data_IF_209704377085
#
_entry.id   IF_209704377085
#
_cell.length_a   1.000
_cell.length_b   1.000
_cell.length_c   1.000
_cell.angle_alpha   90.00
_cell.angle_beta   90.00
_cell.angle_gamma   90.00
#
_symmetry.space_group_name_H-M   'P 1'
#
loop_
_entity.id
_entity.type
_entity.pdbx_description
1 polymer ?
#
# COMPACT_ATOMS: atom_id res chain seq x y z
N UNK A 1 3.64 53.12 20.25
CA UNK A 1 3.09 51.87 19.13
C UNK A 1 3.82 51.48 18.28
N UNK A 2 4.54 50.63 18.01
CA UNK A 2 6.21 50.33 16.88
C UNK A 2 6.71 49.10 17.33
N UNK A 3 6.40 48.38 17.26
CA UNK A 3 6.72 46.84 17.09
C UNK A 3 5.64 45.67 16.78
N UNK A 4 4.71 46.17 16.92
CA UNK A 4 3.24 45.62 15.79
C UNK A 4 2.97 45.07 14.49
N UNK A 5 4.00 45.51 13.73
CA UNK A 5 4.29 45.36 12.25
C UNK A 5 5.03 44.49 11.70
N UNK A 6 6.07 43.81 12.59
CA UNK A 6 6.69 42.74 11.77
C UNK A 6 6.52 41.02 12.26
N UNK A 7 5.04 41.13 12.74
CA UNK A 7 4.48 39.74 13.04
C UNK A 7 3.55 38.81 12.02
N UNK A 8 3.34 39.89 10.63
CA UNK A 8 2.17 39.83 9.62
C UNK A 8 2.73 38.93 8.44
N UNK A 9 3.98 39.34 8.52
CA UNK A 9 4.80 39.48 7.15
C UNK A 9 5.35 37.68 7.01
N UNK A 10 5.60 37.28 8.24
CA UNK A 10 6.42 35.91 8.13
C UNK A 10 5.43 34.25 8.08
N UNK A 11 3.87 34.73 8.17
CA UNK A 11 2.70 34.10 8.32
C UNK A 11 2.50 33.31 7.09
N UNK A 12 3.07 33.77 5.29
CA UNK A 12 2.30 33.96 4.68
C UNK A 12 3.23 33.21 3.27
N UNK A 13 4.33 32.55 3.34
CA UNK A 13 4.76 31.80 2.31
C UNK A 13 5.40 30.14 2.61
N UNK A 14 4.60 29.38 3.66
CA UNK A 14 4.53 28.16 3.07
C UNK A 14 3.25 27.38 3.39
N UNK A 15 2.29 27.61 2.45
CA UNK A 15 0.91 26.87 2.28
C UNK A 15 0.79 26.66 0.96
N UNK A 16 1.44 26.20 -0.04
CA UNK A 16 0.95 25.59 -1.06
C UNK A 16 1.63 23.96 -0.92
N UNK A 17 0.83 23.44 -0.22
CA UNK A 17 0.79 22.00 -0.42
C UNK A 17 -0.24 21.16 -0.57
N UNK A 18 -0.20 20.94 -1.91
CA UNK A 18 -1.58 20.10 -2.45
C UNK A 18 -2.64 19.63 -1.25
N UNK A 19 -3.81 20.54 -1.63
CA UNK A 19 -5.17 19.57 -1.26
C UNK A 19 -5.25 18.57 -2.04
N UNK A 20 -5.37 17.56 -1.54
CA UNK A 20 -5.77 15.82 -2.20
C UNK A 20 -6.97 15.90 -1.14
N UNK A 21 -8.01 16.32 -1.54
CA UNK A 21 -9.12 16.19 -0.76
C UNK A 21 -9.95 15.27 -1.73
N UNK A 22 -9.62 14.16 -1.12
CA UNK A 22 -10.56 13.14 -1.16
C UNK A 22 -10.14 11.79 0.14
N UNK A 23 -11.01 11.63 0.72
CA UNK A 23 -11.13 10.69 1.52
C UNK A 23 -10.07 9.75 2.20
N UNK A 24 -9.24 10.70 3.78
CA UNK A 24 -8.93 9.79 4.54
C UNK A 24 -7.43 10.10 5.26
N UNK A 25 -6.94 11.18 5.45
CA UNK A 25 -5.84 11.08 6.25
C UNK A 25 -4.52 10.40 6.53
N UNK A 26 -4.08 10.02 5.46
CA UNK A 26 -3.03 9.07 5.46
C UNK A 26 -2.14 9.85 3.81
N UNK A 27 -0.87 9.98 4.09
CA UNK A 27 0.02 10.29 2.60
C UNK A 27 -0.14 8.64 2.18
N UNK A 28 -0.15 8.40 0.87
CA UNK A 28 0.03 7.34 0.23
C UNK A 28 0.84 6.75 0.11
N UNK A 29 1.79 5.56 0.66
CA UNK A 29 3.04 5.02 0.75
C UNK A 29 3.16 4.77 -0.94
N UNK A 30 4.74 5.27 -1.34
CA UNK A 30 5.28 4.91 -2.41
C UNK A 30 5.28 3.49 -2.88
N UNK A 31 5.13 3.25 -4.25
CA UNK A 31 5.75 1.85 -4.95
C UNK A 31 6.72 1.41 -3.99
N UNK A 32 7.82 2.18 -3.99
CA UNK A 32 9.29 1.62 -3.72
C UNK A 32 9.20 1.63 -2.06
N UNK A 33 8.70 2.49 -1.22
CA UNK A 33 8.02 2.40 0.38
C UNK A 33 7.44 0.91 1.12
N UNK A 34 6.23 0.49 -0.51
CA UNK A 34 5.71 -0.28 0.07
C UNK A 34 6.54 -1.66 -0.28
N UNK A 35 7.47 -1.75 -1.50
CA UNK A 35 8.03 -2.87 -2.08
C UNK A 35 9.23 -3.29 -0.33
N UNK A 36 9.83 -2.18 -0.08
CA UNK A 36 10.50 -1.78 1.05
C UNK A 36 10.17 -2.31 2.68
N UNK A 37 8.47 -1.55 2.69
CA UNK A 37 7.94 -2.38 4.16
C UNK A 37 7.49 -3.71 3.51
N UNK A 38 7.04 -4.33 2.63
CA UNK A 38 6.54 -5.83 2.72
C UNK A 38 7.98 -6.36 2.55
N UNK A 39 9.00 -6.44 1.94
CA UNK A 39 10.36 -6.84 2.37
C UNK A 39 10.95 -7.04 3.96
N UNK A 40 10.70 -6.26 4.52
CA UNK A 40 10.83 -6.02 5.91
C UNK A 40 9.83 -6.70 6.68
N UNK A 41 8.39 -6.79 6.39
CA UNK A 41 7.56 -7.77 6.85
C UNK A 41 7.37 -8.52 6.82
N UNK A 42 8.22 -9.67 5.72
CA UNK A 42 9.03 -11.00 5.40
C UNK A 42 9.95 -11.45 6.26
N UNK A 43 10.74 -10.93 6.82
CA UNK A 43 11.92 -10.71 8.12
C UNK A 43 11.83 -12.24 8.64
N UNK A 44 10.45 -12.56 9.35
CA UNK A 44 9.68 -14.02 10.23
C UNK A 44 9.92 -15.38 9.18
N UNK A 45 9.84 -15.17 8.12
CA UNK A 45 10.12 -16.48 7.03
C UNK A 45 11.66 -17.05 7.08
N UNK A 46 12.66 -15.96 7.83
CA UNK A 46 13.60 -17.16 7.76
C UNK A 46 14.15 -17.27 6.42
N UNK A 47 13.85 -16.78 4.99
CA UNK A 47 14.23 -17.36 4.12
C UNK A 47 15.79 -17.67 4.38
N UNK A 48 16.52 -18.72 3.13
CA UNK A 48 17.67 -18.65 2.77
C UNK A 48 18.00 -17.22 1.51
N UNK A 49 19.34 -17.23 1.02
CA UNK A 49 19.54 -15.82 0.52
C UNK A 49 19.18 -15.91 -0.85
N UNK A 50 18.95 -17.61 -1.45
CA UNK A 50 18.68 -17.74 -2.87
C UNK A 50 17.18 -17.08 -3.09
N UNK A 51 16.36 -17.75 -1.65
CA UNK A 51 14.91 -17.59 -1.59
C UNK A 51 14.59 -16.14 -1.38
N UNK A 52 15.30 -15.82 -0.75
CA UNK A 52 15.36 -14.36 -0.14
C UNK A 52 15.46 -13.08 -1.74
N UNK A 53 16.15 -13.31 -2.79
CA UNK A 53 16.20 -12.68 -3.74
C UNK A 53 15.26 -12.62 -4.84
N UNK A 54 14.87 -14.12 -5.05
CA UNK A 54 13.19 -14.28 -5.71
C UNK A 54 11.99 -13.90 -5.05
N UNK A 55 11.93 -13.77 -4.02
CA UNK A 55 10.79 -13.10 -2.79
C UNK A 55 11.02 -11.42 -3.57
N UNK A 56 12.32 -11.35 -2.95
CA UNK A 56 12.12 -9.73 -3.76
C UNK A 56 11.76 -8.80 -4.94
N UNK A 57 12.21 -10.07 -5.89
CA UNK A 57 12.03 -9.74 -7.30
C UNK A 57 10.10 -9.78 -7.43
N UNK A 58 9.98 -11.04 -6.84
CA UNK A 58 8.38 -11.13 -6.63
C UNK A 58 7.69 -10.53 -6.60
N UNK A 59 7.62 -9.73 -5.52
CA UNK A 59 6.76 -8.72 -4.45
C UNK A 59 7.19 -7.61 -5.12
N UNK A 60 8.22 -7.27 -5.76
CA UNK A 60 8.66 -5.87 -6.57
C UNK A 60 7.75 -5.56 -8.13
N UNK A 61 7.89 -6.39 -8.62
CA UNK A 61 6.37 -7.02 -9.94
C UNK A 61 5.57 -7.01 -9.14
N UNK A 62 5.10 -7.33 -8.24
CA UNK A 62 3.71 -7.65 -8.10
C UNK A 62 3.56 -6.31 -7.37
N UNK A 63 3.91 -5.04 -7.18
CA UNK A 63 3.95 -4.41 -6.25
C UNK A 63 3.79 -3.06 -7.23
N UNK A 64 4.83 -3.23 -8.34
CA UNK A 64 4.80 -2.60 -9.73
C UNK A 64 3.75 -2.79 -10.36
N UNK A 65 3.18 -3.55 -10.78
CA UNK A 65 1.80 -4.87 -11.87
C UNK A 65 0.27 -3.87 -11.21
N UNK A 66 0.50 -4.12 -9.74
CA UNK A 66 -0.54 -3.83 -9.15
C UNK A 66 -0.66 -2.13 -8.88
N UNK A 67 0.33 -1.27 -8.91
CA UNK A 67 0.14 0.19 -9.06
C UNK A 67 -0.01 0.75 -10.32
N UNK A 68 0.52 0.19 -11.40
CA UNK A 68 0.27 0.47 -12.70
C UNK A 68 -1.38 0.07 -12.80
N UNK A 69 -1.77 -0.96 -12.86
CA UNK A 69 -3.53 -1.49 -12.80
C UNK A 69 -4.40 -1.06 -12.39
N UNK A 70 -3.89 -0.83 -11.01
CA UNK A 70 -4.78 0.18 -10.49
C UNK A 70 -4.97 1.53 -10.73
N UNK A 71 -3.75 1.97 -11.08
CA UNK A 71 -3.93 3.25 -12.00
C UNK A 71 -4.48 3.60 -13.41
N UNK A 72 -4.39 2.37 -13.91
CA UNK A 72 -4.73 2.49 -15.46
C UNK A 72 -7.19 2.29 -14.96
N UNK A 73 -7.26 1.49 -13.84
CA UNK A 73 -8.40 1.40 -14.02
C UNK A 73 -9.08 2.16 -13.46
N UNK A 74 -8.15 3.35 -12.26
CA UNK A 74 -9.05 4.28 -12.04
C UNK A 74 -8.83 5.07 -12.90
N UNK A 75 -7.80 5.74 -14.01
CA UNK A 75 -7.94 6.46 -14.98
C UNK A 75 -9.09 6.43 -16.00
N UNK A 76 -9.63 4.88 -16.40
CA UNK A 76 -10.26 4.31 -16.92
C UNK A 76 -11.98 4.68 -16.64
N UNK A 77 -12.20 4.87 -15.48
CA UNK A 77 -13.31 5.37 -14.81
C UNK A 77 -13.99 3.77 -14.45
N UNK A 78 -13.19 2.95 -14.12
CA UNK A 78 -13.83 1.30 -13.80
C UNK A 78 -14.52 1.19 -12.61
N UNK A 79 -15.47 0.75 -12.66
CA UNK A 79 -16.30 0.34 -11.28
C UNK A 79 -15.49 -0.77 -9.86
N UNK A 80 -15.43 -0.92 -9.10
CA UNK A 80 -15.42 -1.43 -7.64
C UNK A 80 -15.11 -3.30 -7.68
N UNK A 81 -15.75 -3.72 -8.70
CA UNK A 81 -15.94 -4.31 -8.84
C UNK A 81 -14.67 -5.56 -9.73
N UNK A 82 -14.57 -4.66 -10.88
CA UNK A 82 -13.33 -5.16 -11.87
C UNK A 82 -12.15 -4.50 -11.20
N UNK A 83 -11.97 -3.24 -10.27
CA UNK A 83 -10.89 -3.45 -9.09
C UNK A 83 -10.66 -4.11 -8.62
N UNK A 84 -11.79 -4.80 -7.63
CA UNK A 84 -11.30 -6.02 -6.73
C UNK A 84 -11.00 -7.29 -7.71
N UNK A 85 -11.79 -7.36 -8.71
CA UNK A 85 -11.19 -8.77 -9.64
C UNK A 85 -9.82 -8.93 -9.85
N UNK A 86 -8.62 -7.49 -10.36
CA UNK A 86 -8.08 -7.40 -10.91
C UNK A 86 -6.72 -7.49 -9.82
N UNK A 87 -7.04 -6.91 -8.15
CA UNK A 87 -6.56 -7.22 -6.98
C UNK A 87 -5.96 -8.80 -6.81
N UNK A 88 -7.40 -9.60 -6.81
CA UNK A 88 -7.53 -10.82 -6.83
C UNK A 88 -6.35 -11.63 -7.51
N UNK A 89 -6.71 -11.58 -8.84
CA UNK A 89 -5.52 -12.26 -10.14
C UNK A 89 -4.12 -11.47 -9.76
N UNK A 90 -3.84 -10.74 -9.52
CA UNK A 90 -2.54 -10.03 -9.22
C UNK A 90 -2.14 -10.80 -8.09
N UNK A 91 -2.87 -11.20 -7.01
CA UNK A 91 -2.15 -11.25 -5.68
C UNK A 91 -2.56 -13.39 -5.65
N UNK A 92 -2.99 -13.50 -6.57
CA UNK A 92 -3.07 -15.21 -6.55
C UNK A 92 -2.24 -14.90 -7.62
N UNK A 93 -1.69 -15.17 -8.75
CA UNK A 93 -0.63 -15.41 -9.25
C UNK A 93 0.77 -14.79 -8.32
N UNK A 94 0.98 -13.97 -7.59
CA UNK A 94 2.52 -13.77 -7.07
C UNK A 94 2.06 -14.89 -5.56
N UNK A 95 0.84 -15.12 -5.41
CA UNK A 95 1.02 -16.58 -4.75
C UNK A 95 1.32 -17.76 -5.20
N UNK A 96 1.13 -17.77 -6.10
CA UNK A 96 1.60 -19.15 -6.97
C UNK A 96 3.14 -19.19 -7.11
N UNK A 97 3.48 -18.22 -7.36
CA UNK A 97 5.18 -17.46 -7.43
C UNK A 97 5.62 -17.69 -6.09
N UNK A 98 5.36 -17.21 -5.44
CA UNK A 98 5.76 -17.97 -3.83
C UNK A 98 5.58 -18.98 -3.26
N UNK A 99 4.30 -19.50 -3.41
CA UNK A 99 4.37 -21.26 -3.20
C UNK A 99 5.47 -21.52 -4.16
N UNK A 100 5.82 -21.85 -5.39
CA UNK A 100 6.34 -22.42 -6.07
C UNK A 100 8.12 -22.54 -5.11
N UNK A 101 8.65 -21.26 -4.75
CA UNK A 101 9.75 -20.86 -3.87
C UNK A 101 10.06 -21.17 -2.13
N UNK A 102 8.83 -21.40 -1.63
CA UNK A 102 8.65 -21.40 0.17
C UNK A 102 8.48 -22.72 0.09
N UNK A 103 9.03 -23.17 1.31
CA UNK A 103 8.38 -24.16 1.88
C UNK A 103 7.01 -24.23 2.55
N UNK A 104 6.24 -25.43 2.85
CA UNK A 104 5.22 -25.21 3.70
C UNK A 104 4.67 -24.52 4.62
N UNK A 105 5.90 -24.23 5.32
CA UNK A 105 5.82 -23.68 6.46
C UNK A 105 5.80 -22.05 6.62
N UNK A 106 6.73 -21.70 5.55
CA UNK A 106 7.07 -20.44 5.07
C UNK A 106 5.87 -19.70 3.98
N UNK A 107 4.92 -20.50 3.41
CA UNK A 107 3.90 -20.16 3.03
C UNK A 107 2.68 -19.97 3.78
N UNK A 108 2.64 -21.31 4.65
CA UNK A 108 1.57 -21.05 5.43
C UNK A 108 1.48 -19.59 6.68
N UNK A 109 2.67 -19.58 6.99
CA UNK A 109 2.91 -17.94 7.67
C UNK A 109 3.00 -16.95 6.98
N UNK A 110 3.20 -17.03 5.39
CA UNK A 110 3.02 -15.55 4.68
C UNK A 110 0.98 -15.72 4.55
N UNK A 111 0.47 -16.51 4.30
CA UNK A 111 -0.75 -16.52 4.51
C UNK A 111 -1.83 -16.06 5.63
N UNK A 112 -0.88 -16.63 6.37
CA UNK A 112 -1.41 -16.43 8.09
C UNK A 112 -1.45 -15.03 8.59
N UNK A 113 -0.62 -14.86 8.41
CA UNK A 113 0.74 -13.47 9.52
C UNK A 113 0.84 -12.58 8.18
N UNK A 114 1.97 -12.52 7.32
CA UNK A 114 2.51 -11.90 6.76
C UNK A 114 1.58 -10.83 5.50
N UNK A 115 0.57 -11.67 4.66
CA UNK A 115 0.14 -10.96 4.10
C UNK A 115 -0.91 -9.95 4.71
N UNK A 116 -1.80 -10.62 5.82
CA UNK A 116 -2.61 -9.64 6.24
C UNK A 116 -2.04 -8.65 6.83
N UNK A 117 -1.20 -8.53 7.25
CA UNK A 117 0.06 -7.47 7.68
C UNK A 117 -0.22 -6.25 6.62
N UNK A 118 -0.19 -6.88 6.09
CA UNK A 118 0.16 -6.10 4.88
C UNK A 118 -1.06 -4.94 4.35
N UNK A 119 -2.29 -5.08 4.79
CA UNK A 119 -3.68 -4.54 4.38
C UNK A 119 -3.52 -3.20 5.29
N UNK A 120 -4.06 -2.38 4.75
CA UNK A 120 -4.79 -1.12 5.56
C UNK A 120 -5.29 -1.33 7.01
N UNK A 121 -4.79 -0.95 7.94
CA UNK A 121 -5.77 -1.04 9.56
C UNK A 121 -6.85 -0.18 9.36
N UNK A 122 -7.92 -0.90 9.04
CA UNK A 122 -8.86 0.66 9.09
C UNK A 122 -8.84 0.72 10.96
N UNK A 123 -9.29 2.56 11.03
CA UNK A 123 -9.04 2.62 12.48
C UNK A 123 -10.27 2.05 12.95
N UNK A 124 -9.92 1.30 14.16
CA UNK A 124 -10.83 0.35 15.26
C UNK A 124 -11.84 2.12 15.30
N UNK A 125 -13.59 2.24 14.97
CA UNK A 125 -13.73 2.92 15.56
C UNK A 125 -14.43 3.89 14.39
N UNK A 126 -14.19 3.87 12.97
CA UNK A 126 -14.52 4.49 12.17
C UNK A 126 -16.33 4.19 11.53
N UNK A 127 -17.09 4.82 12.13
CA UNK A 127 -18.62 3.96 11.88
C UNK A 127 -18.60 3.87 10.54
N UNK A 128 -18.97 2.64 10.06
CA UNK A 128 -19.14 2.51 8.75
C UNK A 128 -19.80 3.12 8.05
N UNK A 129 -19.31 4.27 7.19
CA UNK A 129 -20.13 4.99 6.68
C UNK A 129 -21.18 5.03 5.74
N UNK A 130 -22.39 5.04 6.97
CA UNK A 130 -23.99 5.00 5.94
C UNK A 130 -23.87 5.52 5.04
N UNK A 131 -23.92 4.77 3.36
CA UNK A 131 -25.04 4.90 2.71
C UNK A 131 -26.10 5.70 3.22
N UNK A 132 -26.28 6.95 3.36
CA UNK A 132 -27.41 7.78 3.95
C UNK A 132 -27.64 8.79 2.21
N UNK A 133 -28.96 7.46 2.17
CA UNK A 133 -30.26 8.24 0.97
C UNK A 133 -29.71 8.32 -0.50
#
# INVERSE_FOLDING_TARGET
MKKQLVLAAIAAMFSITAVNAQGGGGQRMTPEERIKFTIEKMAPLNLDAATKVKSDAIITDYINESTKAMDELRAAGSDRDAMMAKRKELSDARDVKLKAIYTEAQYKQWKDEIEPSLRPQRPAGAPAGGGGK
#
